data_IF_630280613747
#
_entry.id   IF_630280613747
#
_cell.length_a   1.000
_cell.length_b   1.000
_cell.length_c   1.000
_cell.angle_alpha   90.00
_cell.angle_beta   90.00
_cell.angle_gamma   90.00
#
_symmetry.space_group_name_H-M   'P 1'
#
loop_
_entity.id
_entity.type
_entity.pdbx_description
1 polymer ?
#
# COMPACT_ATOMS: atom_id res chain seq x y z
N UNK A 1 -33.82 4.68 -4.92
CA UNK A 1 -32.31 5.21 -5.86
C UNK A 1 -31.24 5.51 -4.40
N UNK A 2 -30.68 4.78 -3.53
CA UNK A 2 -29.13 5.30 -2.59
C UNK A 2 -28.59 5.92 -3.58
N UNK A 3 -28.22 7.37 -2.61
CA UNK A 3 -27.07 8.34 -3.25
C UNK A 3 -25.69 7.98 -4.27
N UNK A 4 -25.48 7.05 -3.77
CA UNK A 4 -24.10 6.34 -4.66
C UNK A 4 -23.93 5.01 -4.74
N UNK A 5 -24.93 4.29 -5.63
CA UNK A 5 -24.89 2.83 -6.25
C UNK A 5 -24.92 1.89 -5.91
N UNK A 6 -24.65 2.00 -4.01
CA UNK A 6 -24.31 0.75 -3.31
C UNK A 6 -22.97 0.71 -2.77
N UNK A 7 -22.36 1.73 -2.94
CA UNK A 7 -21.06 1.96 -2.48
C UNK A 7 -21.22 2.28 -1.14
N UNK A 8 -20.43 1.74 -0.13
CA UNK A 8 -20.44 1.61 1.16
C UNK A 8 -19.03 2.53 1.40
N UNK A 9 -19.62 3.77 1.93
CA UNK A 9 -19.10 5.11 2.19
C UNK A 9 -17.80 5.23 3.79
N UNK A 10 -18.05 4.29 4.23
CA UNK A 10 -17.29 3.35 5.24
C UNK A 10 -15.91 2.82 4.73
N UNK A 11 -15.74 2.68 3.96
CA UNK A 11 -14.48 2.08 2.82
C UNK A 11 -13.40 2.98 2.74
N UNK A 12 -13.76 4.55 2.53
CA UNK A 12 -13.54 5.74 2.06
C UNK A 12 -13.12 6.52 3.26
N UNK A 13 -13.37 6.31 4.46
CA UNK A 13 -12.98 7.11 5.48
C UNK A 13 -11.48 6.91 5.85
N UNK A 14 -11.05 7.96 5.78
CA UNK A 14 -9.25 8.31 6.14
C UNK A 14 -9.01 7.80 7.36
N UNK A 15 -8.83 6.79 7.31
CA UNK A 15 -8.06 6.00 8.46
C UNK A 15 -6.82 7.25 8.57
N UNK A 16 -6.52 8.22 9.84
CA UNK A 16 -5.99 8.89 10.00
C UNK A 16 -4.50 8.15 10.58
N UNK A 17 -3.35 8.83 9.32
CA UNK A 17 -1.82 8.21 9.30
C UNK A 17 -1.24 7.37 10.31
N UNK A 18 -1.51 8.46 11.64
CA UNK A 18 -1.00 8.37 13.23
C UNK A 18 -1.69 7.32 13.40
N UNK A 19 -2.65 6.38 12.97
CA UNK A 19 -2.91 5.46 14.04
C UNK A 19 -2.46 3.95 13.43
N UNK A 20 -2.22 3.86 12.15
CA UNK A 20 -1.13 2.71 11.53
C UNK A 20 0.16 2.67 12.00
N UNK A 21 0.00 1.65 13.56
CA UNK A 21 1.59 1.31 13.74
C UNK A 21 2.33 0.38 12.65
N UNK A 22 3.34 1.26 11.88
CA UNK A 22 4.05 1.14 11.11
C UNK A 22 4.54 -0.37 11.50
N UNK A 23 4.70 -0.34 12.10
CA UNK A 23 5.82 -1.91 12.38
C UNK A 23 4.70 -3.03 13.05
N UNK A 24 3.47 -3.10 13.18
CA UNK A 24 2.63 -3.70 13.44
C UNK A 24 2.06 -4.66 12.02
N UNK A 25 2.57 -5.98 12.31
CA UNK A 25 2.31 -6.60 10.65
C UNK A 25 1.21 -8.10 11.50
N UNK A 26 -0.03 -8.01 10.60
CA UNK A 26 -0.57 -9.10 10.76
C UNK A 26 -0.37 -10.63 10.17
N UNK A 27 -0.17 -11.56 11.12
CA UNK A 27 0.12 -12.91 10.94
C UNK A 27 -0.52 -13.75 9.16
N UNK A 28 0.74 -13.97 8.67
CA UNK A 28 1.13 -14.43 7.64
C UNK A 28 1.20 -13.20 6.34
N UNK A 29 1.69 -12.45 6.90
CA UNK A 29 1.83 -10.92 5.71
C UNK A 29 3.13 -11.39 4.86
N UNK A 30 3.18 -11.18 3.97
CA UNK A 30 4.33 -10.86 3.14
C UNK A 30 4.87 -9.57 2.64
N UNK A 31 4.74 -8.54 4.11
CA UNK A 31 5.78 -7.06 3.77
C UNK A 31 4.18 -6.23 3.42
N UNK A 32 4.83 -4.93 4.11
CA UNK A 32 3.78 -3.46 3.70
C UNK A 32 4.66 -2.69 2.59
N UNK A 33 3.67 -2.34 1.88
CA UNK A 33 4.39 -1.23 0.43
C UNK A 33 3.53 0.03 0.69
N UNK A 34 4.85 1.00 1.14
CA UNK A 34 3.81 2.81 0.74
C UNK A 34 3.55 2.83 -0.46
N UNK A 35 2.70 3.42 -0.70
CA UNK A 35 2.71 4.08 -2.24
C UNK A 35 1.31 5.17 -2.24
N UNK A 36 2.05 6.06 -3.00
CA UNK A 36 1.10 7.53 -3.56
C UNK A 36 0.45 7.20 -4.66
N UNK A 37 -0.80 7.55 -4.40
CA UNK A 37 -1.94 8.11 -6.12
C UNK A 37 -2.04 9.65 -6.12
N UNK A 38 -1.49 9.86 -7.34
CA UNK A 38 -1.70 11.84 -7.71
C UNK A 38 -2.49 11.03 -9.14
N UNK A 39 -3.71 12.11 -9.54
CA UNK A 39 -4.48 11.89 -10.69
C UNK A 39 -4.24 13.58 -11.53
N UNK A 40 -3.25 13.39 -12.10
CA UNK A 40 -3.06 15.07 -13.34
C UNK A 40 -4.36 15.11 -13.99
N UNK A 41 -5.34 15.73 -13.89
CA UNK A 41 -6.09 16.37 -14.61
C UNK A 41 -5.33 16.44 -15.62
N UNK A 42 -4.29 17.65 -15.60
CA UNK A 42 -4.15 18.79 -16.95
C UNK A 42 -3.24 17.83 -18.23
N UNK A 43 -3.02 16.54 -17.21
CA UNK A 43 -2.25 15.50 -18.33
C UNK A 43 -3.16 14.25 -18.59
N UNK A 44 -4.28 13.87 -18.08
CA UNK A 44 -5.10 13.07 -17.78
C UNK A 44 -4.12 11.76 -17.37
N UNK A 45 -3.47 12.39 -16.17
CA UNK A 45 -2.76 10.84 -15.64
C UNK A 45 -2.52 10.38 -14.74
N UNK A 46 -2.23 9.38 -14.64
CA UNK A 46 -2.98 8.25 -13.13
C UNK A 46 -1.21 8.47 -12.32
N UNK A 47 -0.92 9.30 -11.62
CA UNK A 47 0.53 8.78 -11.29
C UNK A 47 0.94 8.04 -9.86
N UNK A 48 1.51 6.86 -9.89
CA UNK A 48 1.66 5.82 -9.13
C UNK A 48 3.14 6.27 -8.56
N UNK A 49 2.89 6.86 -7.30
CA UNK A 49 4.87 6.16 -6.87
C UNK A 49 4.86 5.55 -5.57
N UNK A 50 5.28 4.14 -5.82
CA UNK A 50 6.42 3.56 -4.86
C UNK A 50 7.04 4.35 -4.11
N UNK A 51 7.11 4.24 -2.62
CA UNK A 51 7.65 5.06 -1.50
C UNK A 51 8.59 4.31 -0.41
N UNK A 52 8.34 3.36 0.18
CA UNK A 52 9.38 2.36 0.70
C UNK A 52 8.48 1.56 0.78
N UNK A 53 9.17 -0.04 1.21
CA UNK A 53 8.53 -1.61 1.38
C UNK A 53 9.57 -2.02 2.64
N UNK A 54 8.62 -2.70 3.40
CA UNK A 54 9.20 -3.30 4.98
C UNK A 54 8.98 -4.56 4.84
N UNK A 55 9.53 -5.58 6.03
CA UNK A 55 9.38 -6.71 6.07
C UNK A 55 8.77 -7.49 4.84
N UNK A 56 9.73 -7.13 3.64
CA UNK A 56 9.54 -8.43 2.85
C UNK A 56 9.86 -9.50 3.06
N UNK A 57 9.96 -10.29 2.43
CA UNK A 57 10.40 -11.69 2.40
C UNK A 57 11.84 -11.67 2.06
N UNK A 58 12.99 -12.58 2.45
CA UNK A 58 13.89 -13.05 1.67
C UNK A 58 14.11 -14.16 0.13
N UNK A 59 14.18 -13.36 -0.70
CA UNK A 59 14.14 -14.47 -2.11
C UNK A 59 14.70 -15.94 -2.16
N UNK A 60 15.54 -15.91 -1.00
CA UNK A 60 16.03 -17.35 -0.35
C UNK A 60 15.81 -17.59 0.77
N UNK A 61 15.06 -18.63 1.20
CA UNK A 61 14.78 -19.17 2.43
C UNK A 61 15.98 -19.25 3.12
N UNK A 62 16.26 -18.89 4.24
CA UNK A 62 16.90 -18.88 5.39
C UNK A 62 18.05 -17.30 5.39
N UNK A 63 17.88 -17.05 3.85
CA UNK A 63 19.02 -15.35 4.27
C UNK A 63 18.14 -14.25 4.50
N UNK A 64 19.17 -13.74 5.67
CA UNK A 64 18.13 -12.58 6.21
C UNK A 64 18.33 -11.42 5.55
N UNK A 65 19.04 -11.56 4.24
CA UNK A 65 19.63 -10.12 3.68
C UNK A 65 19.78 -9.91 2.61
N UNK A 66 19.52 -11.10 1.78
CA UNK A 66 19.43 -11.08 -0.03
C UNK A 66 18.22 -10.88 -0.85
N UNK A 67 17.73 -9.71 -0.43
CA UNK A 67 16.14 -9.12 -0.85
C UNK A 67 16.83 -8.02 -2.19
N UNK A 68 16.83 -8.19 -3.49
CA UNK A 68 16.75 -7.30 -4.67
C UNK A 68 15.44 -7.34 -5.11
N UNK A 69 14.34 -6.02 -3.88
CA UNK A 69 13.03 -5.89 -4.69
C UNK A 69 12.91 -5.22 -5.68
N UNK A 70 11.98 -5.80 -7.03
CA UNK A 70 11.81 -4.68 -7.73
C UNK A 70 9.96 -4.90 -7.54
N UNK A 71 9.29 -3.56 -8.04
CA UNK A 71 7.74 -3.36 -8.43
C UNK A 71 7.62 -3.59 -9.68
N UNK A 72 6.51 -4.05 -10.28
CA UNK A 72 5.90 -4.08 -11.76
C UNK A 72 4.83 -3.93 -12.12
#
# INVERSE_FOLDING_TARGET
PTLLGGLNPDLYKAVPEEEVEEDNFPEGHRGRLWFALEYDVATERLIVRVMKAKNLPSRVYGAANCCDPFVR
#
